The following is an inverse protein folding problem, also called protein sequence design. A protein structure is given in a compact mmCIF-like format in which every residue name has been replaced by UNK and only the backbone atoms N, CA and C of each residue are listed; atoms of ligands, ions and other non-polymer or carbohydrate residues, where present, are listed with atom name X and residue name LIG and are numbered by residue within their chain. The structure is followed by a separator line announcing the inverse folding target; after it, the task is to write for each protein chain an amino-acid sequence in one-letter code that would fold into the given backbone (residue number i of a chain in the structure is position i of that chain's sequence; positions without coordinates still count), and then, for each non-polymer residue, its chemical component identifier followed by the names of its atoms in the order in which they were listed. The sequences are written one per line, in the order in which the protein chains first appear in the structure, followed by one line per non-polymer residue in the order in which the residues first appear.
data_IF_688100780373
#
_entry.id   IF_688100780373
#
_cell.length_a   1.000
_cell.length_b   1.000
_cell.length_c   1.000
_cell.angle_alpha   90.00
_cell.angle_beta   90.00
_cell.angle_gamma   90.00
#
_symmetry.space_group_name_H-M   'P 1'
#
loop_
_entity.id
_entity.type
_entity.pdbx_description
1 polymer ?
#
# COMPACT_ATOMS: atom_id res chain seq x y z
N UNK A 1 52.24 7.64 -18.50
CA UNK A 1 52.88 7.26 -16.98
C UNK A 1 51.94 8.71 -16.36
N UNK A 2 50.80 8.18 -16.19
CA UNK A 2 49.85 9.14 -15.66
C UNK A 2 48.37 8.70 -15.25
N UNK A 3 48.27 6.71 -14.71
CA UNK A 3 47.10 6.46 -14.01
C UNK A 3 47.11 5.87 -12.97
N UNK A 4 48.21 5.99 -12.00
CA UNK A 4 48.73 5.42 -10.66
C UNK A 4 48.35 6.69 -9.66
N UNK A 5 47.45 8.05 -9.78
CA UNK A 5 47.44 8.54 -8.74
C UNK A 5 45.26 8.54 -8.35
N UNK A 6 44.63 7.91 -9.34
CA UNK A 6 42.78 8.05 -9.06
C UNK A 6 42.41 7.57 -7.70
N UNK A 7 43.09 6.03 -7.51
CA UNK A 7 42.34 5.61 -6.31
C UNK A 7 42.57 5.71 -5.11
N UNK A 8 43.30 6.63 -4.66
CA UNK A 8 43.61 6.38 -3.08
C UNK A 8 42.68 7.52 -2.57
N UNK A 9 41.26 8.07 -3.05
CA UNK A 9 40.68 8.97 -1.86
C UNK A 9 39.57 9.03 -2.34
N UNK A 10 38.67 8.16 -2.88
CA UNK A 10 37.31 8.19 -3.34
C UNK A 10 36.81 7.82 -2.26
N UNK A 11 35.39 8.22 -1.11
CA UNK A 11 35.08 7.80 -0.18
C UNK A 11 33.48 7.77 -0.43
N UNK A 12 33.31 6.28 -1.09
CA UNK A 12 32.37 5.70 -1.08
C UNK A 12 31.20 5.37 0.03
N UNK A 13 30.16 5.09 -0.39
CA UNK A 13 29.37 4.87 0.49
C UNK A 13 29.60 2.95 1.19
N UNK A 14 29.64 2.43 2.30
CA UNK A 14 29.37 0.99 2.75
C UNK A 14 28.62 0.23 2.38
N UNK A 15 28.27 -0.57 1.68
CA UNK A 15 26.53 -1.52 1.21
C UNK A 15 26.54 -2.22 2.44
N UNK A 16 25.62 -2.56 3.04
CA UNK A 16 25.18 -3.00 4.36
C UNK A 16 23.89 -3.71 4.23
N UNK A 17 24.34 -5.29 4.54
CA UNK A 17 22.97 -6.27 4.22
C UNK A 17 23.09 -7.01 5.32
N UNK A 18 21.57 -7.20 5.56
CA UNK A 18 21.46 -8.17 6.70
C UNK A 18 21.00 -9.48 5.95
N UNK A 19 21.37 -11.05 6.23
CA UNK A 19 21.13 -12.02 5.92
C UNK A 19 21.18 -12.76 7.04
N UNK A 20 19.63 -13.60 7.14
CA UNK A 20 19.86 -15.28 7.71
C UNK A 20 20.57 -15.81 7.76
N UNK A 21 20.98 -16.08 6.45
CA UNK A 21 21.98 -17.06 6.46
C UNK A 21 21.52 -17.94 5.16
N UNK A 22 21.75 -18.22 4.01
CA UNK A 22 21.13 -19.30 3.06
C UNK A 22 20.19 -18.59 1.71
N UNK A 23 20.22 -17.62 1.99
CA UNK A 23 19.86 -16.75 0.68
C UNK A 23 20.79 -17.42 -0.58
N UNK A 24 19.85 -17.32 -1.39
CA UNK A 24 20.33 -17.95 -2.74
C UNK A 24 20.72 -16.39 -3.35
N UNK A 25 20.17 -15.37 -3.04
CA UNK A 25 20.76 -14.20 -3.89
C UNK A 25 21.97 -13.10 -3.10
N UNK A 26 22.38 -13.46 -1.78
CA UNK A 26 23.81 -12.68 -1.67
C UNK A 26 24.96 -12.37 -1.84
N UNK A 27 25.07 -13.75 -3.26
CA UNK A 27 26.07 -13.69 -3.67
C UNK A 27 25.87 -12.83 -4.63
N UNK A 28 24.76 -12.39 -5.32
CA UNK A 28 24.76 -11.66 -6.74
C UNK A 28 24.79 -10.62 -6.22
N UNK A 29 24.23 -9.80 -4.79
CA UNK A 29 23.69 -8.79 -4.02
C UNK A 29 25.68 -8.00 -4.10
N UNK A 30 26.41 -8.85 -3.60
CA UNK A 30 27.85 -9.02 -3.11
C UNK A 30 28.56 -8.40 -4.46
N UNK A 31 28.34 -9.58 -5.32
CA UNK A 31 29.07 -8.92 -6.63
C UNK A 31 28.47 -8.23 -7.73
N UNK A 32 27.41 -7.23 -7.19
CA UNK A 32 26.93 -5.79 -7.86
C UNK A 32 27.23 -5.02 -7.61
N UNK A 33 27.69 -4.93 -5.89
CA UNK A 33 28.23 -4.02 -5.02
C UNK A 33 29.75 -3.81 -5.44
N UNK A 34 30.63 -4.99 -5.83
CA UNK A 34 31.78 -4.72 -6.07
C UNK A 34 32.12 -4.37 -7.52
N UNK A 35 31.05 -4.84 -8.33
CA UNK A 35 31.38 -4.25 -9.75
C UNK A 35 31.06 -2.34 -9.78
N UNK A 36 31.18 -1.51 -8.71
CA UNK A 36 30.74 -0.63 -8.71
C UNK A 36 32.13 -0.20 -7.76
N UNK A 37 33.10 -1.01 -7.08
CA UNK A 37 34.01 -0.74 -5.99
C UNK A 37 33.22 -0.38 -4.73
N UNK A 38 32.08 -0.75 -4.23
CA UNK A 38 30.97 -0.65 -3.25
C UNK A 38 32.53 -1.76 -2.43
N UNK A 39 32.57 -1.05 -0.99
CA UNK A 39 32.90 -2.34 0.25
C UNK A 39 31.70 -2.96 0.82
N UNK A 40 31.67 -3.74 1.35
CA UNK A 40 30.29 -4.60 1.69
C UNK A 40 30.40 -5.28 3.05
N UNK A 41 29.29 -4.86 4.41
CA UNK A 41 29.84 -5.67 5.64
C UNK A 41 28.23 -6.49 5.58
N UNK A 42 28.37 -7.30 5.91
CA UNK A 42 27.26 -8.58 6.17
C UNK A 42 26.89 -8.38 7.58
N UNK A 43 26.26 -8.53 8.19
CA UNK A 43 25.02 -8.84 9.45
C UNK A 43 24.56 -9.94 9.31
N UNK A 44 25.08 -11.06 9.91
CA UNK A 44 24.50 -12.17 9.62
C UNK A 44 23.48 -12.81 11.18
N UNK A 45 22.09 -12.53 11.04
CA UNK A 45 21.02 -12.64 11.73
C UNK A 45 20.53 -14.04 11.56
N UNK A 46 21.58 -15.15 13.08
CA UNK A 46 20.69 -16.12 13.46
C UNK A 46 22.21 -17.26 14.04
N UNK A 47 21.62 -18.54 14.20
CA UNK A 47 22.86 -19.87 14.50
C UNK A 47 23.06 -20.18 13.26
N UNK A 48 22.94 -19.67 12.16
CA UNK A 48 23.46 -20.44 10.44
C UNK A 48 25.14 -20.73 10.12
N UNK A 49 25.75 -20.64 11.29
CA UNK A 49 27.58 -21.44 10.62
C UNK A 49 27.38 -21.68 9.43
N UNK A 50 26.71 -21.98 8.42
CA UNK A 50 26.57 -22.79 7.08
C UNK A 50 26.30 -22.45 6.09
N UNK A 51 26.45 -21.33 5.75
CA UNK A 51 27.05 -20.22 4.91
C UNK A 51 28.28 -19.52 4.94
N UNK A 52 29.21 -20.43 4.34
CA UNK A 52 30.09 -19.67 4.24
C UNK A 52 29.99 -18.34 3.39
N UNK A 53 30.10 -17.35 3.85
CA UNK A 53 29.70 -15.68 3.53
C UNK A 53 30.67 -15.78 1.61
N UNK A 54 30.31 -14.75 0.90
CA UNK A 54 30.98 -14.92 -0.20
C UNK A 54 32.16 -14.20 0.14
N UNK A 55 33.20 -15.06 -0.73
CA UNK A 55 34.85 -14.94 -0.37
C UNK A 55 35.06 -13.13 -0.11
N UNK A 56 35.80 -13.10 0.97
CA UNK A 56 36.30 -11.67 1.29
C UNK A 56 35.25 -10.63 1.58
N UNK A 57 34.29 -10.80 1.79
CA UNK A 57 32.94 -9.74 2.64
C UNK A 57 33.22 -10.04 4.02
N UNK A 58 33.40 -8.65 4.67
CA UNK A 58 33.25 -8.38 5.89
C UNK A 58 32.32 -8.66 6.71
N UNK A 59 31.68 -9.85 7.43
CA UNK A 59 30.72 -10.38 8.34
C UNK A 59 30.71 -9.81 9.92
N UNK A 60 29.54 -9.92 9.96
CA UNK A 60 28.79 -9.85 11.95
C UNK A 60 28.19 -10.58 12.07
N UNK A 61 27.89 -10.67 13.49
CA UNK A 61 26.65 -11.52 14.12
C UNK A 61 25.72 -10.16 14.31
N UNK A 62 24.85 -10.45 13.90
CA UNK A 62 23.51 -9.48 14.47
C UNK A 62 22.24 -10.65 15.68
N UNK A 63 22.14 -9.76 16.68
CA UNK A 63 21.04 -10.86 17.57
C UNK A 63 19.95 -10.47 16.57
N UNK A 64 19.03 -11.12 16.04
CA UNK A 64 17.90 -11.32 15.61
C UNK A 64 16.56 -11.15 17.14
N UNK A 65 15.88 -10.31 16.85
CA UNK A 65 14.68 -9.74 17.91
C UNK A 65 13.56 -9.66 17.23
N UNK A 66 12.91 -10.45 16.27
CA UNK A 66 12.27 -10.17 15.29
C UNK A 66 11.36 -8.53 15.18
N UNK A 67 12.32 -8.50 14.94
CA UNK A 67 12.66 -6.37 14.83
C UNK A 67 13.63 -5.79 13.42
N UNK A 68 13.52 -5.49 12.20
CA UNK A 68 14.40 -5.35 11.47
C UNK A 68 15.08 -3.88 11.39
N UNK A 69 14.21 -2.91 12.09
CA UNK A 69 14.65 -1.70 12.43
C UNK A 69 15.94 -1.98 13.13
N UNK A 70 16.04 -3.07 14.72
CA UNK A 70 17.01 -3.43 15.61
C UNK A 70 17.85 -3.90 15.13
N UNK A 71 17.64 -5.09 14.01
CA UNK A 71 19.24 -5.64 13.19
C UNK A 71 20.11 -4.23 12.38
N UNK A 72 19.15 -3.60 11.45
CA UNK A 72 19.75 -2.57 10.55
C UNK A 72 20.54 -1.64 11.75
N UNK A 73 19.88 -0.97 13.10
CA UNK A 73 20.61 -0.45 13.92
C UNK A 73 21.89 -0.91 14.42
N UNK A 74 21.69 -2.37 15.06
CA UNK A 74 22.84 -2.74 15.28
C UNK A 74 23.89 -3.04 14.40
N UNK A 75 23.87 -3.36 13.19
CA UNK A 75 24.73 -3.02 11.87
C UNK A 75 25.42 -1.75 11.80
N UNK A 76 24.53 -1.02 12.36
CA UNK A 76 25.02 0.69 11.65
C UNK A 76 25.91 1.00 12.48
N UNK A 77 25.50 0.86 14.18
CA UNK A 77 26.42 0.84 15.14
C UNK A 77 27.74 0.51 14.94
N UNK A 78 28.13 -1.01 14.04
CA UNK A 78 29.31 -1.51 13.73
C UNK A 78 30.31 -0.97 12.78
N UNK A 79 29.01 -0.90 11.38
CA UNK A 79 29.64 0.08 10.24
C UNK A 79 30.02 1.84 11.16
N UNK A 80 29.51 2.46 12.20
CA UNK A 80 30.00 3.56 12.55
C UNK A 80 31.46 3.30 13.18
N UNK A 81 31.67 1.91 13.86
CA UNK A 81 32.65 2.11 15.07
C UNK A 81 34.34 1.45 13.94
N UNK A 82 33.61 0.61 12.68
CA UNK A 82 35.13 -0.12 12.25
C UNK A 82 35.47 0.54 10.55
N UNK A 83 34.11 1.37 10.29
CA UNK A 83 34.39 1.97 9.03
C UNK A 83 33.60 3.68 8.40
N UNK A 84 33.76 4.22 9.81
CA UNK A 84 34.23 5.46 9.92
C UNK A 84 34.47 6.25 8.93
N UNK A 85 35.12 6.15 8.08
CA UNK A 85 35.75 6.58 6.57
C UNK A 85 34.61 6.80 5.67
N UNK A 86 33.60 5.46 4.99
CA UNK A 86 32.79 5.58 4.68
C UNK A 86 31.89 6.93 5.20
N UNK A 87 30.94 7.89 4.15
CA UNK A 87 30.37 9.07 4.45
C UNK A 87 29.11 8.43 4.95
N UNK A 88 28.45 7.59 4.18
CA UNK A 88 27.34 6.83 3.90
C UNK A 88 27.66 5.40 4.11
N UNK A 89 26.34 4.74 4.66
CA UNK A 89 25.76 3.45 4.88
C UNK A 89 24.25 3.51 3.62
N UNK A 90 24.98 2.41 2.42
CA UNK A 90 23.80 1.74 1.14
C UNK A 90 23.35 0.66 2.03
N UNK A 91 21.56 0.62 2.50
CA UNK A 91 21.38 -0.50 2.95
C UNK A 91 20.53 -1.05 1.75
N UNK A 92 21.28 -2.63 1.61
CA UNK A 92 21.12 -3.44 -0.10
C UNK A 92 20.30 -4.78 1.14
N UNK A 93 19.21 -5.53 -0.01
CA UNK A 93 18.47 -6.74 0.61
C UNK A 93 19.07 -7.90 0.22
N UNK A 94 19.13 -8.83 1.02
CA UNK A 94 19.77 -10.07 -0.12
C UNK A 94 19.56 -10.63 -0.99
N UNK A 95 18.44 -9.97 -1.42
CA UNK A 95 17.65 -10.66 -2.90
C UNK A 95 17.64 -8.99 -3.81
N UNK A 96 18.51 -7.88 -3.26
CA UNK A 96 18.76 -6.55 -4.11
C UNK A 96 20.09 -6.97 -5.07
N UNK A 97 19.90 -6.16 -6.03
CA UNK A 97 21.50 -5.91 -7.50
C UNK A 97 21.39 -4.55 -7.48
N UNK A 98 22.41 -4.20 -7.23
CA UNK A 98 22.85 -2.83 -7.96
C UNK A 98 22.56 -3.10 -9.19
N UNK A 99 22.33 -1.75 -10.00
CA UNK A 99 22.16 -1.95 -11.54
C UNK A 99 23.22 -1.01 -12.35
N UNK A 100 22.78 0.26 -11.22
CA UNK A 100 23.72 1.15 -11.97
C UNK A 100 23.95 2.25 -10.58
N UNK A 101 25.36 2.88 -10.60
CA UNK A 101 25.53 3.52 -9.76
C UNK A 101 26.77 5.07 -10.13
N UNK A 102 26.08 6.39 -9.71
CA UNK A 102 26.40 7.21 -10.60
C UNK A 102 27.86 8.08 -10.08
N UNK A 103 28.66 8.69 -10.49
CA UNK A 103 29.82 9.26 -10.33
C UNK A 103 28.99 10.58 -9.26
N UNK A 104 28.78 10.59 -7.95
CA UNK A 104 29.09 11.41 -6.76
C UNK A 104 29.91 11.57 -6.13
N UNK A 105 29.94 13.09 -5.99
CA UNK A 105 31.06 13.77 -4.46
C UNK A 105 30.44 13.60 -3.22
N UNK A 106 30.54 12.47 -3.07
CA UNK A 106 29.80 11.84 -1.34
C UNK A 106 30.37 12.79 -0.19
N UNK A 107 31.34 13.85 -0.56
CA UNK A 107 32.40 14.29 0.55
C UNK A 107 31.31 15.63 0.74
N UNK A 108 30.48 16.35 -0.32
CA UNK A 108 30.09 17.48 -0.47
C UNK A 108 28.72 17.08 -0.21
N UNK A 109 27.44 16.00 -0.25
CA UNK A 109 27.02 15.62 0.19
C UNK A 109 26.49 15.79 1.46
N UNK A 110 25.41 16.81 1.94
CA UNK A 110 24.89 17.50 3.40
C UNK A 110 23.65 16.58 3.80
N UNK A 111 22.80 16.17 2.80
CA UNK A 111 21.69 15.41 2.87
C UNK A 111 22.26 13.80 4.16
N UNK A 112 21.12 13.67 5.10
CA UNK A 112 20.97 12.82 6.15
C UNK A 112 20.75 11.75 5.78
N UNK A 113 19.76 11.37 4.88
CA UNK A 113 20.05 10.24 3.68
C UNK A 113 19.45 10.69 2.38
N UNK A 114 19.33 9.67 1.70
CA UNK A 114 19.04 9.93 0.14
C UNK A 114 17.99 8.92 -0.25
N UNK A 115 16.98 9.13 -1.25
CA UNK A 115 16.04 7.74 -1.79
C UNK A 115 17.28 8.10 -2.92
N UNK A 116 16.98 6.89 -3.66
CA UNK A 116 17.53 5.47 -4.50
C UNK A 116 16.47 4.55 -5.31
N UNK A 117 16.25 5.18 -6.62
CA UNK A 117 14.99 4.09 -7.41
C UNK A 117 15.30 2.39 -6.90
N UNK A 118 13.92 2.24 -6.89
CA UNK A 118 14.48 0.27 -6.61
C UNK A 118 13.06 0.37 -7.53
N UNK A 119 13.45 -1.08 -8.35
CA UNK A 119 12.40 -1.76 -8.82
C UNK A 119 11.75 -3.00 -8.50
N UNK A 120 10.83 -3.43 -7.78
CA UNK A 120 10.32 -4.22 -6.89
C UNK A 120 10.48 -5.27 -7.83
N UNK A 121 9.93 -5.12 -9.13
CA UNK A 121 9.98 -6.66 -9.75
C UNK A 121 10.06 -5.97 -11.55
N UNK A 122 10.85 -7.13 -12.68
CA UNK A 122 10.83 -6.54 -13.79
C UNK A 122 9.42 -6.03 -14.46
N UNK A 123 8.51 -6.53 -14.25
CA UNK A 123 7.03 -6.17 -14.56
C UNK A 123 6.61 -4.57 -13.81
N UNK A 124 7.15 -3.65 -13.00
CA UNK A 124 7.03 -2.68 -12.33
C UNK A 124 8.16 -1.53 -12.97
N UNK A 125 7.29 -0.55 -12.93
CA UNK A 125 8.63 0.75 -13.04
C UNK A 125 9.30 1.12 -12.10
N UNK A 126 10.77 1.57 -11.55
CA UNK A 126 10.88 2.08 -10.56
C UNK A 126 10.43 2.92 -9.78
N UNK A 127 11.20 2.83 -8.40
CA UNK A 127 10.03 4.02 -7.03
C UNK A 127 11.25 3.81 -6.07
N UNK A 128 11.28 5.40 -5.50
CA UNK A 128 11.96 5.66 -4.51
C UNK A 128 11.84 4.86 -3.49
N UNK A 129 13.05 4.70 -2.52
CA UNK A 129 13.25 3.76 -1.49
C UNK A 129 14.13 4.69 -0.62
N UNK A 130 14.07 4.73 0.90
CA UNK A 130 15.34 5.51 1.12
C UNK A 130 16.43 4.35 1.80
N UNK A 131 17.14 4.55 1.18
CA UNK A 131 18.55 3.45 1.48
C UNK A 131 20.05 3.93 1.63
N UNK A 132 19.90 5.20 1.32
CA UNK A 132 20.85 5.71 1.62
C UNK A 132 21.13 6.54 2.93
N UNK A 133 21.53 6.05 4.09
CA UNK A 133 21.82 6.78 5.29
C UNK A 133 22.80 7.33 5.55
N UNK A 134 23.41 8.69 6.27
CA UNK A 134 24.89 9.10 6.63
C UNK A 134 25.26 8.04 7.92
N UNK A 135 26.52 8.10 7.57
CA UNK A 135 27.04 7.03 8.47
C UNK A 135 27.67 7.62 10.23
N UNK A 136 26.40 8.25 10.30
CA UNK A 136 26.35 9.03 11.85
C UNK A 136 25.26 9.04 12.91
N UNK A 137 25.43 9.41 13.69
CA UNK A 137 24.31 9.71 15.06
C UNK A 137 22.87 10.25 14.65
N UNK A 138 23.29 10.50 13.35
CA UNK A 138 21.51 11.87 13.37
C UNK A 138 20.32 10.80 12.77
N UNK A 139 20.71 9.73 12.51
CA UNK A 139 19.15 8.89 11.71
C UNK A 139 19.60 7.92 12.74
N UNK A 140 17.96 6.81 13.02
CA UNK A 140 18.16 5.68 13.43
C UNK A 140 16.78 4.74 12.74
N UNK A 141 16.85 3.39 12.46
CA UNK A 141 15.85 3.26 12.09
C UNK A 141 14.85 2.80 12.84
N UNK A 142 13.25 3.22 12.81
CA UNK A 142 12.38 2.97 13.32
C UNK A 142 11.48 1.85 12.96
N UNK A 143 10.61 0.99 13.63
CA UNK A 143 9.49 0.44 13.79
C UNK A 143 9.96 -1.29 13.42
N UNK A 144 9.20 -2.28 13.79
CA UNK A 144 9.73 -3.81 13.68
C UNK A 144 9.75 -4.29 12.33
N UNK A 145 9.00 -4.04 11.49
CA UNK A 145 8.42 -3.83 10.15
C UNK A 145 8.30 -2.54 9.58
N UNK A 146 8.86 -3.02 7.94
CA UNK A 146 8.53 -1.37 7.23
C UNK A 146 9.24 -0.23 7.69
N UNK A 147 10.59 -0.75 8.18
CA UNK A 147 11.55 -0.29 9.13
C UNK A 147 12.06 1.71 8.49
N UNK A 148 11.31 2.19 8.98
CA UNK A 148 11.87 3.92 8.40
C UNK A 148 12.86 4.37 9.02
N UNK A 149 13.77 5.27 8.42
CA UNK A 149 14.92 6.49 8.83
C UNK A 149 14.19 7.63 9.51
N UNK A 150 14.39 7.70 10.87
CA UNK A 150 14.03 8.56 11.26
C UNK A 150 14.94 9.63 12.18
N UNK A 151 14.97 11.09 12.25
CA UNK A 151 15.81 11.82 12.50
C UNK A 151 16.24 11.51 14.23
N UNK A 152 17.24 11.49 14.64
CA UNK A 152 16.79 11.63 16.32
C UNK A 152 17.44 13.31 16.87
N UNK A 153 17.36 14.10 15.68
CA UNK A 153 17.15 15.53 16.62
C UNK A 153 15.74 15.86 16.23
N UNK A 154 15.34 16.66 17.42
CA UNK A 154 14.06 17.29 17.38
C UNK A 154 13.30 17.83 15.72
N UNK A 155 15.14 18.67 15.03
CA UNK A 155 14.69 19.09 14.19
C UNK A 155 14.02 18.19 13.01
N UNK A 156 12.89 18.36 11.99
CA UNK A 156 12.25 17.16 11.01
C UNK A 156 13.34 17.97 9.99
N UNK A 157 14.46 16.49 9.68
CA UNK A 157 15.20 16.93 8.18
C UNK A 157 14.25 17.39 6.85
N UNK A 158 14.68 18.34 6.15
CA UNK A 158 13.78 18.05 4.88
C UNK A 158 13.68 16.72 4.02
N UNK A 159 12.62 17.15 3.71
CA UNK A 159 11.98 15.59 3.03
C UNK A 159 12.99 14.74 1.92
N UNK A 160 13.51 13.74 1.94
CA UNK A 160 15.04 13.26 0.98
C UNK A 160 14.97 13.20 0.03
N UNK A 161 16.09 14.16 -0.72
CA UNK A 161 16.12 14.01 -2.45
C UNK A 161 16.26 12.96 -2.63
N UNK A 162 15.79 12.67 -4.55
CA UNK A 162 16.25 11.39 -4.64
C UNK A 162 17.77 11.49 -5.43
N UNK A 163 18.61 10.45 -5.27
CA UNK A 163 19.67 10.23 -5.97
C UNK A 163 20.01 10.15 -7.33
N UNK A 164 20.09 11.03 -8.46
CA UNK A 164 20.02 10.49 -9.83
C UNK A 164 20.81 9.08 -10.03
N UNK A 165 20.54 8.39 -10.70
CA UNK A 165 21.65 7.77 -11.65
C UNK A 165 21.85 6.02 -10.43
N UNK A 166 21.27 5.92 -9.06
CA UNK A 166 20.85 4.94 -8.59
C UNK A 166 20.49 4.18 -9.09
N UNK A 167 20.36 2.70 -9.15
CA UNK A 167 18.92 1.71 -9.42
C UNK A 167 19.35 0.60 -8.79
N UNK A 168 17.93 0.22 -8.11
CA UNK A 168 18.59 -1.45 -7.25
C UNK A 168 17.12 -2.15 -8.47
N UNK A 169 17.46 -3.30 -8.50
CA UNK A 169 16.70 -4.19 -9.17
C UNK A 169 16.58 -5.38 -7.82
N UNK A 170 14.97 -6.02 -7.64
CA UNK A 170 14.66 -6.95 -6.81
C UNK A 170 14.43 -8.02 -6.92
N UNK A 171 14.80 -8.93 -6.79
CA UNK A 171 14.62 -10.23 -7.25
C UNK A 171 13.84 -10.96 -5.84
N UNK A 172 13.28 -10.73 -5.26
CA UNK A 172 12.80 -10.97 -4.03
C UNK A 172 11.18 -11.90 -4.26
N UNK A 173 11.09 -13.17 -3.95
CA UNK A 173 9.81 -13.35 -4.19
C UNK A 173 8.31 -13.84 -5.16
N UNK A 174 9.02 -14.68 -6.43
CA UNK A 174 8.22 -14.71 -7.34
C UNK A 174 7.28 -16.02 -6.74
N UNK A 175 7.56 -17.10 -5.75
CA UNK A 175 6.64 -18.45 -5.49
C UNK A 175 6.04 -17.56 -3.90
N UNK A 176 4.78 -17.77 -4.24
CA UNK A 176 3.50 -17.92 -3.53
C UNK A 176 3.76 -18.59 -2.46
N UNK A 177 4.30 -19.66 -1.97
CA UNK A 177 4.65 -20.12 -0.97
C UNK A 177 5.76 -19.62 -0.11
N UNK A 178 6.70 -18.76 -0.75
CA UNK A 178 7.22 -18.23 0.02
C UNK A 178 6.95 -16.76 0.25
N UNK A 179 6.17 -16.01 -0.60
CA UNK A 179 5.10 -14.56 0.01
C UNK A 179 4.16 -14.79 1.24
N UNK A 180 3.60 -16.14 0.68
CA UNK A 180 2.74 -16.70 1.97
C UNK A 180 3.67 -17.21 3.21
N UNK A 181 4.79 -17.56 3.58
CA UNK A 181 5.44 -17.58 4.66
C UNK A 181 5.92 -16.13 5.42
N UNK A 182 6.51 -15.27 4.35
CA UNK A 182 6.98 -13.94 4.78
C UNK A 182 5.22 -13.18 5.57
N UNK A 183 4.19 -13.27 4.73
CA UNK A 183 2.77 -12.44 5.39
C UNK A 183 2.93 -13.38 6.79
N UNK A 184 2.71 -14.62 6.79
CA UNK A 184 2.57 -14.84 8.28
C UNK A 184 3.65 -14.37 9.36
N UNK A 185 5.06 -14.38 9.08
CA UNK A 185 6.05 -14.02 9.87
C UNK A 185 5.51 -12.19 9.85
N UNK A 186 5.99 -11.73 9.26
CA UNK A 186 5.13 -10.31 9.52
C UNK A 186 4.25 -10.10 10.06
N UNK A 187 3.12 -11.00 9.81
CA UNK A 187 1.58 -10.84 10.95
C UNK A 187 1.94 -11.31 12.86
N UNK A 188 2.85 -12.30 12.99
CA UNK A 188 3.35 -12.56 14.21
C UNK A 188 3.96 -11.48 14.84
N UNK A 189 5.06 -10.56 14.06
CA UNK A 189 5.39 -9.49 14.56
C UNK A 189 4.56 -8.44 14.80
N UNK A 190 3.47 -8.17 13.72
CA UNK A 190 2.36 -7.12 14.31
C UNK A 190 1.48 -7.46 15.99
N UNK A 191 1.17 -8.72 15.82
CA UNK A 191 0.65 -9.32 17.11
C UNK A 191 1.41 -9.31 18.06
N UNK A 192 2.88 -8.95 17.94
CA UNK A 192 4.14 -8.69 19.29
C UNK A 192 3.91 -7.41 19.40
N UNK A 193 3.78 -6.31 18.45
CA UNK A 193 3.87 -5.44 18.61
C UNK A 193 2.66 -4.86 19.30
N UNK A 194 1.36 -5.05 18.64
CA UNK A 194 0.02 -4.67 19.84
C UNK A 194 0.42 -4.99 21.04
N UNK A 195 1.36 -6.05 21.41
CA UNK A 195 1.22 -6.72 22.49
C UNK A 195 2.00 -5.98 23.47
N UNK A 196 3.06 -5.54 22.90
CA UNK A 196 3.91 -3.72 23.50
C UNK A 196 3.27 -2.81 23.68
N UNK A 197 2.15 -2.70 23.04
CA UNK A 197 1.07 -1.26 23.02
C UNK A 197 1.63 0.01 21.95
N UNK A 198 2.34 -1.28 20.82
CA UNK A 198 2.72 -0.01 19.45
C UNK A 198 1.50 -0.06 18.69
N UNK A 199 1.38 0.90 18.02
CA UNK A 199 0.58 1.36 17.42
C UNK A 199 0.83 1.99 16.07
N UNK A 200 1.54 1.84 14.86
CA UNK A 200 1.67 2.59 13.95
C UNK A 200 1.37 1.95 12.47
N UNK A 201 1.09 3.42 11.35
CA UNK A 201 0.29 2.77 10.41
C UNK A 201 0.80 1.37 9.43
N UNK A 202 2.36 0.95 8.99
CA UNK A 202 2.33 0.00 8.23
C UNK A 202 2.05 -1.69 9.30
N UNK A 203 1.75 -1.33 11.07
CA UNK A 203 1.03 -2.62 11.67
C UNK A 203 -0.62 -2.92 11.00
N UNK A 204 -0.94 -1.34 10.14
CA UNK A 204 -2.34 -1.89 9.95
C UNK A 204 -2.40 -2.20 8.37
N UNK A 205 -0.91 -1.53 7.48
CA UNK A 205 -1.25 -2.32 6.26
C UNK A 205 -0.56 -3.47 6.14
N UNK A 206 0.16 -4.03 6.98
CA UNK A 206 0.30 -5.53 7.53
C UNK A 206 -0.81 -6.54 7.73
N UNK A 207 -1.53 -5.86 8.65
CA UNK A 207 -3.12 -6.45 8.61
C UNK A 207 -3.74 -6.70 8.03
N UNK A 208 -3.59 -6.11 6.88
CA UNK A 208 -4.31 -5.67 5.86
C UNK A 208 -4.08 -7.06 4.58
N UNK A 209 -2.30 -7.06 4.33
CA UNK A 209 -2.50 -7.73 3.66
C UNK A 209 -2.39 -9.39 4.00
N UNK A 210 -2.54 -9.35 5.60
CA UNK A 210 -2.62 -10.66 5.65
C UNK A 210 -4.21 -11.11 5.72
N UNK A 211 -5.22 -10.14 5.67
CA UNK A 211 -6.17 -10.12 5.69
C UNK A 211 -6.90 -10.45 4.16
N UNK A 212 -6.35 -9.62 3.89
CA UNK A 212 -6.68 -10.18 1.85
C UNK A 212 -5.73 -11.86 1.43
N UNK A 213 -4.69 -12.31 2.28
CA UNK A 213 -4.27 -13.45 1.67
C UNK A 213 -4.51 -14.43 2.44
N UNK A 214 -4.98 -14.39 3.44
CA UNK A 214 -5.75 -15.64 4.91
C UNK A 214 -6.76 -15.36 4.84
N UNK A 215 -7.29 -13.87 5.08
CA UNK A 215 -8.18 -13.42 6.09
C UNK A 215 -9.92 -13.27 5.86
N UNK A 216 -10.23 -12.65 6.34
CA UNK A 216 -11.29 -12.19 6.00
C UNK A 216 -11.28 -10.85 6.26
N UNK A 217 -12.15 -10.34 5.48
CA UNK A 217 -12.19 -8.78 6.52
C UNK A 217 -11.32 -7.58 4.91
N UNK A 218 -10.73 -8.35 4.57
CA UNK A 218 -9.65 -7.37 3.65
C UNK A 218 -9.62 -6.27 2.92
N UNK A 219 -11.49 -5.71 2.65
CA UNK A 219 -11.71 -4.47 2.56
C UNK A 219 -12.08 -3.65 3.45
N UNK A 220 -12.14 -4.22 4.87
CA UNK A 220 -12.36 -3.19 5.85
C UNK A 220 -10.79 -3.07 6.83
N UNK A 221 -10.25 -3.73 6.46
CA UNK A 221 -8.89 -3.69 6.80
C UNK A 221 -7.87 -2.61 5.84
N UNK A 222 -8.51 -2.91 4.78
CA UNK A 222 -7.72 -1.31 3.74
C UNK A 222 -8.49 -0.09 4.13
N UNK A 223 -9.61 -0.06 4.03
CA UNK A 223 -10.45 1.35 4.77
C UNK A 223 -9.60 1.58 5.75
N UNK A 224 -9.53 0.61 7.01
CA UNK A 224 -8.96 1.32 8.17
C UNK A 224 -7.32 2.07 7.85
N UNK A 225 -6.82 1.28 7.10
CA UNK A 225 -5.68 2.04 6.19
C UNK A 225 -5.54 3.11 5.76
N UNK A 226 -6.42 3.10 4.88
CA UNK A 226 -6.38 4.76 4.26
C UNK A 226 -6.92 5.91 5.55
N UNK A 227 -8.06 5.55 6.29
CA UNK A 227 -8.30 6.22 6.99
C UNK A 227 -7.19 6.67 8.45
N UNK A 228 -6.32 5.67 8.40
CA UNK A 228 -4.93 6.13 9.96
C UNK A 228 -4.59 7.55 9.34
N UNK A 229 -4.22 8.02 10.90
CA UNK A 229 -4.08 9.25 10.68
C UNK A 229 -2.53 9.32 10.32
N UNK A 230 -1.69 8.97 9.95
CA UNK A 230 -0.60 8.97 9.72
C UNK A 230 -0.38 8.48 8.04
N UNK A 231 -1.81 8.00 7.90
CA UNK A 231 -0.93 7.71 5.84
C UNK A 231 -1.54 8.43 4.74
N UNK A 232 -1.66 9.85 5.50
CA UNK A 232 -1.59 10.95 4.01
C UNK A 232 -0.32 11.78 4.50
N UNK A 233 0.27 12.20 3.25
CA UNK A 233 1.58 13.01 3.31
C UNK A 233 1.84 14.22 4.60
N UNK A 234 2.75 13.59 4.92
CA UNK A 234 3.55 14.86 6.13
C UNK A 234 3.13 16.32 5.56
N UNK A 235 3.39 16.33 5.04
CA UNK A 235 4.37 17.40 3.86
C UNK A 235 3.39 17.43 2.54
N UNK A 236 3.22 18.59 1.52
CA UNK A 236 2.96 18.56 0.43
C UNK A 236 4.04 18.29 -0.68
N UNK A 237 3.77 17.20 -1.21
CA UNK A 237 5.19 16.61 -2.39
C UNK A 237 5.34 15.49 -1.61
N UNK A 238 5.03 15.37 -0.68
CA UNK A 238 6.00 13.63 -0.18
C UNK A 238 4.69 12.50 -0.48
N UNK A 239 5.37 11.05 -0.66
CA UNK A 239 4.72 9.59 -0.44
C UNK A 239 3.55 9.72 -0.18
N UNK A 240 2.43 9.65 -0.80
CA UNK A 240 1.15 9.03 -0.27
C UNK A 240 1.34 8.11 -0.10
N UNK A 241 1.39 7.62 1.65
CA UNK A 241 0.92 6.10 1.67
C UNK A 241 -0.49 5.30 1.47
N UNK A 242 -1.45 6.66 1.46
CA UNK A 242 -2.93 5.69 1.27
C UNK A 242 -2.91 5.26 -0.58
N UNK A 243 -1.82 5.20 -1.36
CA UNK A 243 -2.23 4.92 -2.85
C UNK A 243 -2.41 3.35 -2.97
N UNK A 244 -1.18 2.62 -2.41
CA UNK A 244 -1.77 1.31 -2.04
C UNK A 244 -2.89 0.32 -1.76
N UNK A 245 -3.27 1.17 -0.70
CA UNK A 245 -5.13 1.12 -0.04
C UNK A 245 -6.01 1.79 -1.36
N UNK A 246 -5.77 2.84 -1.85
CA UNK A 246 -6.85 2.81 -2.58
C UNK A 246 -6.79 2.34 -3.36
N UNK A 247 -5.76 1.80 -4.60
CA UNK A 247 -5.57 0.46 -5.38
C UNK A 247 -6.05 -0.95 -4.82
N UNK A 248 -5.78 -0.96 -3.49
CA UNK A 248 -6.40 -1.94 -3.38
C UNK A 248 -7.92 -2.08 -3.06
N UNK A 249 -8.69 -1.21 -2.27
CA UNK A 249 -10.10 -0.94 -2.65
C UNK A 249 -10.83 -1.04 -4.27
N UNK A 250 -10.25 -0.48 -5.14
CA UNK A 250 -10.33 -0.59 -6.54
C UNK A 250 -10.83 -2.14 -6.65
N UNK A 251 -10.14 -3.17 -6.30
CA UNK A 251 -10.67 -4.40 -6.61
C UNK A 251 -11.51 -4.77 -5.20
N UNK A 252 -12.31 -4.41 -4.65
CA UNK A 252 -13.52 -4.77 -3.37
C UNK A 252 -14.46 -3.87 -4.73
N UNK A 253 -14.56 -2.99 -5.37
CA UNK A 253 -16.09 -2.30 -5.88
C UNK A 253 -15.38 -0.78 -5.78
N UNK A 254 -14.68 -0.52 -4.86
CA UNK A 254 -14.20 0.86 -4.56
C UNK A 254 -13.10 1.82 -4.97
N UNK A 255 -13.50 2.94 -5.98
CA UNK A 255 -12.99 3.63 -6.61
C UNK A 255 -12.74 5.12 -6.00
N UNK A 256 -13.79 5.44 -5.05
CA UNK A 256 -13.90 6.33 -4.70
C UNK A 256 -12.53 7.21 -4.13
N UNK A 257 -11.51 6.52 -3.09
CA UNK A 257 -10.30 6.78 -2.38
C UNK A 257 -8.96 7.05 -3.36
N UNK A 258 -9.22 6.01 -4.95
CA UNK A 258 -8.51 6.43 -5.57
C UNK A 258 -8.91 8.21 -6.81
N UNK A 259 -10.12 8.15 -6.47
CA UNK A 259 -10.19 9.52 -7.69
C UNK A 259 -10.39 10.65 -6.64
N UNK A 260 -10.42 10.30 -5.13
CA UNK A 260 -9.60 11.61 -4.32
C UNK A 260 -8.50 11.63 -4.43
N UNK A 261 -7.39 10.65 -4.52
CA UNK A 261 -6.39 10.89 -4.73
C UNK A 261 -5.49 11.46 -6.16
N UNK A 262 -6.73 10.99 -6.94
CA UNK A 262 -6.06 11.57 -8.56
C UNK A 262 -6.91 12.59 -8.82
N UNK A 263 -7.37 13.20 -7.94
CA UNK A 263 -8.03 14.79 -7.96
C UNK A 263 -7.02 15.67 -7.39
N UNK A 264 -6.01 15.14 -6.55
CA UNK A 264 -5.02 16.28 -6.42
C UNK A 264 -3.74 15.82 -7.16
N UNK A 265 -3.56 14.07 -7.49
CA UNK A 265 -2.60 14.06 -8.48
C UNK A 265 -2.70 13.22 -9.42
N UNK A 266 -2.87 13.46 -10.80
CA UNK A 266 -3.48 12.81 -12.00
C UNK A 266 -2.30 11.73 -12.67
N UNK A 267 -1.04 12.25 -11.89
CA UNK A 267 0.07 11.50 -12.60
C UNK A 267 0.31 10.03 -12.30
N UNK A 268 -0.40 9.53 -10.94
CA UNK A 268 -0.62 8.16 -10.38
C UNK A 268 -1.25 7.37 -11.34
N UNK A 269 -0.56 6.68 -12.60
CA UNK A 269 -0.38 5.64 -13.35
C UNK A 269 -1.22 4.41 -12.72
N UNK A 270 -0.94 4.25 -11.57
CA UNK A 270 -1.25 2.98 -11.37
C UNK A 270 -2.62 2.90 -10.64
N UNK A 271 -3.16 4.15 -10.50
CA UNK A 271 -4.38 4.24 -9.64
C UNK A 271 -5.48 4.25 -11.13
N UNK A 272 -5.13 4.65 -11.90
CA UNK A 272 -6.27 4.86 -13.14
C UNK A 272 -6.20 3.47 -13.62
N UNK A 273 -5.08 3.15 -13.99
CA UNK A 273 -5.52 1.16 -13.60
C UNK A 273 -5.98 0.06 -13.02
N UNK A 274 -6.13 0.77 -11.58
CA UNK A 274 -6.68 0.21 -10.60
C UNK A 274 -7.92 0.31 -10.81
N UNK A 275 -8.67 1.44 -11.03
CA UNK A 275 -10.13 1.61 -11.50
C UNK A 275 -10.95 1.10 -12.63
N UNK A 276 -9.50 1.05 -13.84
CA UNK A 276 -9.93 0.53 -15.31
C UNK A 276 -10.40 -1.38 -14.81
N UNK A 277 -9.12 -2.05 -13.89
CA UNK A 277 -9.17 -3.16 -13.71
C UNK A 277 -10.60 -3.69 -12.74
N UNK A 278 -10.78 -2.44 -11.57
CA UNK A 278 -12.27 -2.49 -11.09
C UNK A 278 -13.10 -2.67 -11.69
N UNK A 279 -13.50 -1.97 -12.90
CA UNK A 279 -14.73 -1.76 -13.68
C UNK A 279 -14.94 -2.93 -14.60
N UNK A 280 -13.69 -3.07 -14.83
CA UNK A 280 -13.38 -4.73 -15.99
C UNK A 280 -14.35 -5.86 -14.89
N UNK A 281 -14.17 -6.03 -14.30
CA UNK A 281 -13.87 -7.42 -12.83
C UNK A 281 -15.82 -7.24 -12.61
N UNK A 282 -16.33 -6.00 -12.22
CA UNK A 282 -17.65 -5.88 -12.49
C UNK A 282 -18.64 -5.97 -13.15
N UNK A 283 -17.77 -6.19 -14.71
CA UNK A 283 -18.58 -6.16 -15.68
C UNK A 283 -19.50 -5.19 -16.47
N UNK A 284 -18.44 -3.49 -15.94
CA UNK A 284 -18.94 -2.18 -15.83
C UNK A 284 -18.01 -1.94 -17.50
N UNK A 285 -18.96 -0.60 -18.27
CA UNK A 285 -18.41 -0.12 -18.96
C UNK A 285 -16.75 0.47 -18.47
N UNK A 286 -15.32 0.38 -19.27
CA UNK A 286 -14.42 0.59 -19.36
C UNK A 286 -14.31 2.10 -19.74
N UNK A 287 -14.31 3.00 -18.41
CA UNK A 287 -13.91 4.64 -18.95
C UNK A 287 -12.69 4.88 -20.21
N UNK A 288 -13.81 5.33 -21.06
CA UNK A 288 -13.20 5.65 -22.16
C UNK A 288 -11.65 6.55 -22.32
N UNK A 289 -12.23 7.63 -21.01
CA UNK A 289 -10.92 9.30 -21.65
C UNK A 289 -10.40 8.90 -20.18
N UNK A 290 -9.90 7.98 -19.25
CA UNK A 290 -8.68 6.99 -18.64
C UNK A 290 -8.23 6.35 -19.66
N UNK A 291 -8.34 5.34 -20.41
CA UNK A 291 -7.90 5.08 -20.92
C UNK A 291 -6.85 5.81 -21.92
N UNK A 292 -7.12 6.44 -22.44
CA UNK A 292 -7.03 7.91 -23.65
C UNK A 292 -5.88 8.35 -22.55
N UNK A 293 -6.28 8.75 -21.57
CA UNK A 293 -4.95 9.26 -20.61
C UNK A 293 -4.00 8.72 -20.56
N UNK A 294 -3.88 7.35 -19.90
CA UNK A 294 -3.02 6.47 -20.27
C UNK A 294 -2.01 5.77 -20.88
N UNK A 295 -2.67 5.87 -22.13
CA UNK A 295 -1.84 6.15 -23.24
C UNK A 295 -1.12 6.99 -23.77
N UNK A 296 -1.84 8.50 -23.77
CA UNK A 296 -1.06 9.38 -23.66
C UNK A 296 0.25 9.61 -22.10
N UNK A 297 0.03 9.43 -21.18
CA UNK A 297 1.16 9.53 -20.07
C UNK A 297 2.06 8.15 -20.44
N UNK A 298 1.65 6.98 -20.96
CA UNK A 298 2.54 6.18 -21.44
C UNK A 298 3.78 6.10 -22.22
N UNK A 299 3.36 7.18 -23.37
CA UNK A 299 3.69 7.29 -24.52
C UNK A 299 4.67 8.57 -24.52
N UNK A 300 4.66 9.83 -23.62
CA UNK A 300 5.44 10.37 -23.22
C UNK A 300 5.81 10.44 -21.99
N UNK A 301 5.63 9.57 -21.17
CA UNK A 301 6.68 8.77 -19.99
C UNK A 301 6.25 9.42 -18.76
N UNK A 302 4.91 10.39 -18.54
CA UNK A 302 4.57 11.02 -17.68
C UNK A 302 4.04 10.47 -16.69
N UNK A 303 4.40 9.56 -15.69
CA UNK A 303 4.32 8.93 -14.49
C UNK A 303 4.67 9.54 -13.38
N UNK A 304 4.02 9.74 -12.36
CA UNK A 304 4.86 10.54 -11.04
C UNK A 304 5.63 8.90 -10.79
N UNK A 305 7.18 10.03 -10.37
CA UNK A 305 8.01 8.84 -10.26
C UNK A 305 8.04 8.63 -8.93
N UNK A 306 7.24 9.15 -7.66
CA UNK A 306 7.26 8.24 -6.27
C UNK A 306 6.18 7.07 -6.50
N UNK A 307 5.62 6.90 -7.10
CA UNK A 307 4.67 5.50 -7.45
C UNK A 307 5.13 4.69 -8.30
N UNK A 308 5.68 3.48 -8.10
CA UNK A 308 5.26 2.02 -9.40
C UNK A 308 4.25 1.80 -9.93
N UNK A 309 4.22 1.84 -11.40
CA UNK A 309 3.48 1.44 -11.91
C UNK A 309 3.59 0.03 -12.92
N UNK A 310 2.72 -0.88 -13.36
CA UNK A 310 3.09 -1.90 -14.62
C UNK A 310 4.10 -1.09 -15.50
N UNK A 311 5.14 -1.21 -15.76
CA UNK A 311 6.18 -1.27 -17.10
C UNK A 311 5.36 -1.42 -18.24
N UNK A 312 4.52 -2.15 -18.54
CA UNK A 312 3.74 -3.00 -19.39
C UNK A 312 3.07 -1.74 -19.88
N UNK A 313 2.59 -0.04 -19.40
CA UNK A 313 1.69 0.94 -19.95
C UNK A 313 3.13 1.61 -20.46
N UNK A 314 4.70 1.77 -20.37
CA UNK A 314 5.10 2.83 -21.18
C UNK A 314 5.18 2.28 -22.27
N UNK A 315 4.81 3.51 -23.37
CA UNK A 315 4.43 3.42 -24.61
C UNK A 315 3.54 2.73 -25.08
N UNK A 316 2.57 2.08 -24.24
CA UNK A 316 1.33 1.27 -25.09
C UNK A 316 0.71 1.98 -25.49
N UNK A 317 -0.23 1.16 -26.34
CA UNK A 317 -1.35 1.52 -27.06
C UNK A 317 -2.96 1.68 -26.14
N UNK A 318 -3.82 2.43 -26.45
CA UNK A 318 -5.29 1.89 -25.72
C UNK A 318 -5.27 0.90 -25.64
N UNK A 319 -5.36 0.34 -26.77
CA UNK A 319 -6.00 -1.13 -27.12
C UNK A 319 -5.26 -2.23 -26.62
N UNK A 320 -3.69 -2.21 -25.96
CA UNK A 320 -2.67 -2.24 -24.82
C UNK A 320 -3.29 -2.08 -23.31
N UNK A 321 -3.50 -1.01 -23.02
CA UNK A 321 -4.20 -0.59 -21.90
C UNK A 321 -5.23 -1.31 -21.22
N UNK A 322 -6.19 -1.52 -22.75
CA UNK A 322 -7.68 -2.33 -22.43
C UNK A 322 -7.11 -3.63 -21.62
N UNK A 323 -6.13 -4.29 -23.22
CA UNK A 323 -5.90 -5.71 -22.55
C UNK A 323 -5.59 -5.87 -20.87
N UNK A 324 -4.38 -4.91 -20.55
CA UNK A 324 -4.38 -5.04 -18.99
C UNK A 324 -5.15 -4.69 -18.10
N UNK A 325 -6.38 -4.17 -18.43
CA UNK A 325 -7.16 -3.79 -17.69
C UNK A 325 -8.18 -4.94 -17.28
N UNK A 326 -8.43 -5.54 -18.57
CA UNK A 326 -8.88 -6.87 -18.70
C UNK A 326 -8.62 -7.95 -18.54
N UNK A 327 -7.34 -7.96 -18.28
CA UNK A 327 -6.58 -9.71 -17.72
C UNK A 327 -7.19 -9.89 -16.30
N UNK A 328 -7.26 -11.39 -16.07
CA UNK A 328 -7.89 -11.37 -14.69
C UNK A 328 -6.61 -11.41 -13.82
N UNK A 329 -6.97 -10.43 -12.59
CA UNK A 329 -6.07 -10.03 -11.59
C UNK A 329 -6.22 -11.53 -10.23
N UNK A 330 -5.21 -12.20 -10.02
CA UNK A 330 -5.51 -13.21 -9.23
C UNK A 330 -6.51 -12.91 -7.79
N UNK A 331 -6.90 -11.74 -7.45
CA UNK A 331 -7.65 -11.21 -6.29
C UNK A 331 -8.55 -11.40 -6.51
N UNK A 332 -9.32 -11.54 -8.12
CA UNK A 332 -10.50 -11.64 -8.27
C UNK A 332 -11.12 -13.02 -8.34
N UNK A 333 -11.57 -13.37 -7.12
CA UNK A 333 -12.29 -14.46 -6.84
C UNK A 333 -13.24 -14.89 -5.75
N UNK A 334 -13.65 -13.47 -5.25
CA UNK A 334 -14.96 -13.45 -4.38
C UNK A 334 -15.78 -12.35 -5.31
N UNK A 335 -16.44 -12.55 -5.48
CA UNK A 335 -17.89 -11.92 -6.21
C UNK A 335 -19.12 -12.71 -7.53
N UNK A 336 -19.04 -13.63 -7.05
CA UNK A 336 -20.10 -14.06 -7.69
C UNK A 336 -21.96 -13.39 -7.18
N UNK A 337 -22.05 -13.06 -8.04
CA UNK A 337 -23.57 -12.13 -8.43
C UNK A 337 -24.95 -13.54 -7.98
N UNK A 338 -25.40 -13.11 -7.07
CA UNK A 338 -26.79 -14.12 -7.16
C UNK A 338 -28.03 -12.65 -6.99
N UNK A 339 -28.14 -11.84 -7.90
CA UNK A 339 -29.82 -11.70 -8.15
C UNK A 339 -30.84 -12.04 -8.59
N UNK A 340 -31.47 -12.82 -8.05
CA UNK A 340 -32.52 -13.77 -8.16
C UNK A 340 -33.96 -13.28 -7.36
N UNK A 341 -34.88 -13.00 -8.71
CA UNK A 341 -36.08 -12.89 -8.35
C UNK A 341 -36.85 -12.75 -6.85
N UNK A 342 -37.23 -12.13 -5.91
CA UNK A 342 -38.48 -11.59 -5.45
C UNK A 342 -38.78 -10.63 -5.62
N UNK A 343 -40.68 -11.04 -6.07
CA UNK A 343 -41.52 -10.14 -6.90
C UNK A 343 -42.49 -9.75 -5.52
N UNK A 344 -42.31 -8.58 -5.70
CA UNK A 344 -43.57 -7.92 -5.09
C UNK A 344 -44.90 -8.57 -4.57
N UNK A 345 -44.98 -8.29 -3.21
CA UNK A 345 -45.76 -8.83 -2.40
C UNK A 345 -45.55 -8.40 -0.26
N UNK A 346 -45.24 -7.11 -0.47
CA UNK A 346 -45.01 -6.69 0.76
C UNK A 346 -45.19 -5.14 0.92
N UNK A 347 -46.40 -4.98 0.35
CA UNK A 347 -47.01 -3.10 0.94
C UNK A 347 -47.89 -2.71 0.62
N UNK A 348 -48.78 -3.18 1.74
CA UNK A 348 -49.65 -2.04 1.80
C UNK A 348 -49.80 -1.34 3.20
N UNK A 349 -48.78 -1.34 3.83
CA UNK A 349 -48.61 -0.63 5.46
C UNK A 349 -47.08 0.69 5.21
N UNK A 350 -47.10 0.77 4.46
CA UNK A 350 -45.80 1.07 4.31
C UNK A 350 -44.65 2.07 4.14
N UNK A 351 -45.18 3.60 4.36
CA UNK A 351 -44.63 4.35 5.12
C UNK A 351 -44.74 4.01 6.59
N UNK A 352 -45.18 3.28 7.07
CA UNK A 352 -45.39 3.35 8.71
C UNK A 352 -44.81 1.91 9.49
N UNK A 353 -43.99 1.36 8.24
CA UNK A 353 -42.68 0.61 8.82
C UNK A 353 -41.56 1.18 9.29
N UNK A 354 -40.76 0.60 10.48
CA UNK A 354 -39.95 0.89 11.05
C UNK A 354 -38.74 -0.34 10.71
N UNK A 355 -37.44 0.07 10.42
CA UNK A 355 -36.36 -1.13 9.94
C UNK A 355 -35.35 -0.81 11.11
N UNK A 356 -34.47 -1.72 11.05
CA UNK A 356 -33.05 -2.05 11.91
C UNK A 356 -31.89 -1.94 10.90
N UNK A 357 -31.00 -1.60 10.83
CA UNK A 357 -29.60 -1.93 10.66
C UNK A 357 -29.28 -3.55 11.07
N UNK A 358 -28.91 -4.01 9.85
CA UNK A 358 -28.59 -5.58 10.16
C UNK A 358 -27.39 -6.05 10.84
N UNK A 359 -26.67 -6.32 12.43
CA UNK A 359 -26.24 -6.46 12.85
C UNK A 359 -24.79 -7.54 11.94
N UNK A 360 -25.51 -8.37 11.15
CA UNK A 360 -24.53 -9.36 10.78
C UNK A 360 -23.70 -8.13 9.29
N UNK A 361 -23.42 -7.47 9.17
CA UNK A 361 -22.18 -6.07 8.74
C UNK A 361 -21.59 -5.41 9.29
N UNK A 362 -20.51 -5.31 9.33
CA UNK A 362 -19.17 -4.52 9.52
C UNK A 362 -19.01 -3.28 8.97
N UNK A 363 -19.23 -1.89 9.31
CA UNK A 363 -19.21 -1.15 8.75
C UNK A 363 -18.41 0.20 8.87
N UNK A 364 -17.59 0.81 7.80
CA UNK A 364 -16.53 1.50 8.03
C UNK A 364 -16.89 2.84 7.31
N UNK A 365 -16.53 3.92 7.84
CA UNK A 365 -16.83 4.94 6.92
C UNK A 365 -15.55 5.28 5.94
N UNK A 366 -15.90 5.85 4.50
CA UNK A 366 -14.51 6.13 3.75
C UNK A 366 -14.71 7.00 2.65
N UNK A 367 -14.22 8.65 3.56
CA UNK A 367 -14.75 10.12 3.00
C UNK A 367 -15.77 10.24 3.41
N UNK A 368 -16.60 10.72 2.44
CA UNK A 368 -18.21 10.77 2.23
C UNK A 368 -19.20 9.23 2.41
N UNK A 369 -18.36 8.20 2.01
CA UNK A 369 -19.34 7.25 1.56
C UNK A 369 -19.40 5.67 2.59
N UNK A 370 -20.24 4.83 2.57
CA UNK A 370 -20.29 4.16 3.74
C UNK A 370 -19.48 2.48 3.23
N UNK A 371 -18.23 2.11 3.40
CA UNK A 371 -18.22 0.56 3.24
C UNK A 371 -18.73 -0.41 4.20
N UNK A 372 -20.12 -1.12 3.83
CA UNK A 372 -20.11 -2.47 4.38
C UNK A 372 -19.92 -3.89 3.80
N UNK A 373 -19.76 -4.33 4.87
CA UNK A 373 -19.27 -5.58 4.66
C UNK A 373 -20.01 -6.82 5.36
N UNK A 374 -20.82 -7.76 4.25
CA UNK A 374 -21.09 -8.86 5.02
C UNK A 374 -20.73 -9.92 5.97
N UNK A 375 -20.39 -9.79 7.22
CA UNK A 375 -19.41 -10.66 7.99
C UNK A 375 -19.86 -12.54 7.61
N UNK A 376 -21.00 -12.77 6.82
CA UNK A 376 -21.17 -14.49 6.64
C UNK A 376 -20.37 -14.42 5.12
N UNK A 377 -20.66 -13.60 4.16
CA UNK A 377 -20.33 -13.90 2.83
C UNK A 377 -19.08 -13.09 2.29
N UNK A 378 -18.88 -12.25 3.29
CA UNK A 378 -17.45 -10.91 2.47
C UNK A 378 -18.09 -10.05 1.51
N UNK A 379 -18.86 -10.06 1.27
CA UNK A 379 -19.36 -9.60 -0.02
C UNK A 379 -19.56 -8.07 0.71
N UNK A 380 -18.97 -7.29 -0.48
CA UNK A 380 -18.55 -5.55 0.14
C UNK A 380 -19.71 -4.60 -0.63
N UNK A 381 -19.99 -3.71 -0.43
CA UNK A 381 -20.94 -2.72 -0.40
C UNK A 381 -20.61 -1.72 -0.42
N UNK A 382 -20.62 -0.29 -1.17
CA UNK A 382 -20.55 0.63 -0.43
C UNK A 382 -21.59 1.84 -0.96
N UNK A 383 -22.04 2.04 0.20
CA UNK A 383 -23.01 3.30 0.13
C UNK A 383 -22.71 4.86 -0.21
N UNK A 384 -23.14 5.29 -0.89
CA UNK A 384 -22.93 6.98 -1.14
C UNK A 384 -23.71 7.71 0.07
N UNK A 385 -22.92 9.29 -0.09
CA UNK A 385 -23.65 9.34 1.29
C UNK A 385 -24.93 9.97 1.32
N UNK A 386 -25.91 9.74 0.36
CA UNK A 386 -27.56 10.29 0.77
C UNK A 386 -27.99 8.36 1.21
N UNK A 387 -27.36 7.18 -0.21
CA UNK A 387 -27.81 6.17 0.69
C UNK A 387 -27.33 5.61 2.13
N UNK A 388 -26.12 6.04 2.16
CA UNK A 388 -25.61 5.76 4.04
C UNK A 388 -26.21 6.67 4.91
N UNK A 389 -26.93 7.74 4.66
CA UNK A 389 -27.62 8.57 5.77
C UNK A 389 -29.20 8.06 5.90
N UNK A 390 -29.78 7.26 4.87
CA UNK A 390 -30.78 6.66 4.98
C UNK A 390 -30.49 5.16 6.02
N UNK A 391 -29.37 4.66 5.28
CA UNK A 391 -28.96 3.48 6.28
C UNK A 391 -28.99 3.71 7.46
N UNK A 392 -28.06 4.88 8.09
CA UNK A 392 -28.14 5.67 9.37
C UNK A 392 -29.03 5.70 10.23
N UNK A 393 -30.24 6.00 9.37
CA UNK A 393 -31.56 6.52 9.73
C UNK A 393 -32.28 5.19 10.60
N UNK A 394 -31.86 4.20 9.60
CA UNK A 394 -32.48 2.75 10.42
C UNK A 394 -32.18 2.03 11.72
N UNK A 395 -32.57 2.95 12.39
CA UNK A 395 -32.20 2.56 14.01
C UNK A 395 -33.33 1.90 15.04
N UNK A 396 -34.36 1.63 13.66
CA UNK A 396 -35.86 0.96 14.65
C UNK A 396 -36.74 2.09 14.91
N UNK A 397 -35.72 3.44 15.28
CA UNK A 397 -37.28 4.50 15.59
C UNK A 397 -37.79 5.03 14.74
N UNK A 398 -37.21 6.03 13.63
CA UNK A 398 -38.28 6.40 12.58
C UNK A 398 -38.64 5.08 11.62
N UNK A 399 -40.22 5.80 11.12
CA UNK A 399 -40.58 4.95 10.04
C UNK A 399 -40.02 5.55 8.87
N UNK A 400 -40.33 4.58 7.73
CA UNK A 400 -40.41 5.60 6.49
C UNK A 400 -40.67 6.85 5.93
N UNK A 401 -41.96 7.29 6.55
CA UNK A 401 -42.54 8.16 5.84
C UNK A 401 -41.59 9.38 7.15
N UNK A 402 -40.83 9.23 8.62
CA UNK A 402 -40.01 9.76 8.96
C UNK A 402 -39.14 10.48 8.91
N UNK A 403 -38.55 9.68 7.79
CA UNK A 403 -37.13 9.00 7.06
C UNK A 403 -37.18 10.45 6.21
N UNK A 404 -38.03 9.91 5.11
CA UNK A 404 -38.48 10.67 3.99
C UNK A 404 -39.01 12.63 3.87
N UNK A 405 -39.82 12.38 5.44
CA UNK A 405 -40.13 13.41 5.76
C UNK A 405 -38.72 14.47 6.25
N UNK A 406 -37.52 13.90 7.01
CA UNK A 406 -36.06 14.33 7.55
C UNK A 406 -35.03 14.59 6.21
N UNK A 407 -35.52 13.96 5.12
CA UNK A 407 -34.94 14.13 3.97
C UNK A 407 -35.53 15.30 3.33
N UNK A 408 -36.36 15.55 3.05
CA UNK A 408 -37.12 16.73 2.02
C UNK A 408 -36.72 18.14 2.81
N UNK A 409 -36.39 18.60 4.19
CA UNK A 409 -36.09 19.19 4.92
C UNK A 409 -34.91 19.91 4.75
N UNK A 410 -33.86 18.55 4.24
CA UNK A 410 -32.52 18.52 4.07
C UNK A 410 -32.11 18.97 2.50
N UNK A 411 -33.13 18.33 1.45
CA UNK A 411 -33.15 18.92 0.08
C UNK A 411 -34.70 19.53 -0.18
N UNK A 412 -34.80 20.98 -0.28
CA UNK A 412 -35.73 21.26 -0.67
C UNK A 412 -35.99 21.59 -1.92
N UNK A 413 -34.95 21.45 -2.73
CA UNK A 413 -35.28 21.86 -4.39
C UNK A 413 -35.39 20.43 -4.90
N UNK A 414 -35.18 19.59 -4.67
CA UNK A 414 -35.94 18.05 -5.06
C UNK A 414 -37.73 18.30 -5.10
N UNK A 415 -37.99 18.09 -5.71
CA UNK A 415 -39.53 17.14 -5.52
C UNK A 415 -39.85 15.94 -4.97
N UNK A 416 -40.61 16.26 -3.74
CA UNK A 416 -41.31 15.49 -2.65
C UNK A 416 -41.83 13.73 -3.13
N UNK A 417 -42.29 14.01 -4.38
CA UNK A 417 -42.99 13.01 -4.74
C UNK A 417 -41.47 11.53 -5.11
N UNK A 418 -40.44 12.77 -5.96
CA UNK A 418 -39.13 12.00 -6.50
C UNK A 418 -38.92 11.34 -5.65
N UNK A 419 -37.96 12.20 -4.38
CA UNK A 419 -37.29 12.08 -3.27
C UNK A 419 -38.47 11.18 -1.89
N UNK A 420 -39.26 10.87 -2.12
CA UNK A 420 -40.28 10.05 -1.41
C UNK A 420 -40.28 8.48 -1.84
N UNK A 421 -39.99 8.40 -3.49
CA UNK A 421 -39.82 7.38 -3.88
C UNK A 421 -38.66 6.11 -3.86
N UNK A 422 -37.55 7.89 -4.09
CA UNK A 422 -36.15 7.49 -3.99
C UNK A 422 -35.87 6.69 -2.36
N UNK A 423 -36.02 7.58 -1.70
CA UNK A 423 -35.75 6.62 -0.13
C UNK A 423 -36.54 5.35 -0.17
N UNK A 424 -37.96 5.32 -0.66
CA UNK A 424 -38.49 3.98 -0.56
C UNK A 424 -37.85 2.69 -1.44
N UNK A 425 -37.58 3.06 -2.38
CA UNK A 425 -37.03 2.36 -3.37
C UNK A 425 -35.44 1.87 -2.83
N UNK A 426 -34.50 2.85 -1.69
CA UNK A 426 -33.43 2.65 -1.68
C UNK A 426 -33.83 1.46 -0.24
N UNK A 427 -34.44 1.70 0.46
CA UNK A 427 -34.99 1.03 1.68
C UNK A 427 -35.33 -0.76 1.34
N UNK A 428 -36.06 -0.20 0.42
CA UNK A 428 -36.06 -1.60 -0.56
C UNK A 428 -35.35 -3.03 -0.50
N UNK A 429 -34.54 -1.84 -1.48
CA UNK A 429 -32.58 -2.76 -1.88
C UNK A 429 -32.14 -2.67 -0.14
N UNK A 430 -32.38 -2.16 0.65
CA UNK A 430 -31.61 -2.62 1.64
C UNK A 430 -32.26 -4.11 1.92
N UNK A 431 -33.40 -3.92 2.27
CA UNK A 431 -34.10 -4.89 2.57
C UNK A 431 -33.90 -5.98 1.58
N UNK A 432 -34.15 -6.22 0.49
CA UNK A 432 -33.90 -7.10 -0.25
C UNK A 432 -32.68 -7.89 -0.23
N UNK A 433 -31.38 -6.80 -0.39
CA UNK A 433 -30.17 -7.40 0.07
C UNK A 433 -29.61 -7.66 1.25
N UNK A 434 -30.65 -7.81 2.62
CA UNK A 434 -30.27 -8.36 3.56
C UNK A 434 -30.05 -6.75 5.09
N UNK A 435 -29.68 -5.69 4.36
CA UNK A 435 -28.93 -4.15 5.07
C UNK A 435 -29.51 -3.98 5.92
N UNK A 436 -31.17 -4.17 6.02
CA UNK A 436 -32.05 -3.58 6.62
C UNK A 436 -32.85 -4.86 7.06
N UNK A 437 -33.37 -4.80 8.10
CA UNK A 437 -34.14 -5.87 9.00
C UNK A 437 -35.66 -5.27 9.25
N UNK A 438 -36.87 -5.64 9.27
CA UNK A 438 -38.19 -5.20 10.08
C UNK A 438 -37.89 -5.14 11.52
N UNK A 439 -38.71 -4.36 12.10
CA UNK A 439 -38.32 -4.24 13.59
C UNK A 439 -39.25 -5.37 14.39
N UNK A 440 -40.27 -5.79 13.53
CA UNK A 440 -41.10 -6.76 13.73
C UNK A 440 -40.38 -8.42 13.63
N UNK A 441 -39.20 -8.13 12.90
CA UNK A 441 -38.64 -9.52 12.31
C UNK A 441 -37.30 -9.81 13.14
N UNK A 442 -37.14 -8.81 14.38
CA UNK A 442 -35.47 -8.91 14.49
C UNK A 442 -35.46 -9.88 16.15
N UNK A 443 -36.15 -10.78 16.25
CA UNK A 443 -35.81 -11.70 17.39
C UNK A 443 -34.85 -12.97 17.45
#
# INVERSE_FOLDING_TARGET
MTEARGAANRLLPLVCILSAGGESGLDAAVTSARRFDLSVLIGHSGDSHNVAPPADAETVTIAWRDDFAAARNELAAIAQTRHASHPFLLWLDSDEEIMSWPAHDWRQESAPWLLVQIQDSAAMTPRPSARLQRNDTSLRWCYAIHEMLESTAPERPQPPAPLAGVLLSHHGYEDDAVIAAKIKRNHAIVEAERRRGRDYLYLWVEEARFAEAFGKGAAMAWTKVFNHPDAAPREPGDIDLRVETAEALCAFGNSAPAEELLAGNPHILSLHLAILRGQSARGESIDAERLDFLAHCGEAGLGDWRYSYPRAVLGATRDEIRALATQPTEIAQTGGTAAGAVEQAIWESGMQSRFMQNEGFDAETLGEDLVLMNNKTQEVLTLNPTARAVWEALDGRPNVAEIAEAFEEVFPDIDKAELRADITRTIDHFVTSGLAVKTEDAA
#
